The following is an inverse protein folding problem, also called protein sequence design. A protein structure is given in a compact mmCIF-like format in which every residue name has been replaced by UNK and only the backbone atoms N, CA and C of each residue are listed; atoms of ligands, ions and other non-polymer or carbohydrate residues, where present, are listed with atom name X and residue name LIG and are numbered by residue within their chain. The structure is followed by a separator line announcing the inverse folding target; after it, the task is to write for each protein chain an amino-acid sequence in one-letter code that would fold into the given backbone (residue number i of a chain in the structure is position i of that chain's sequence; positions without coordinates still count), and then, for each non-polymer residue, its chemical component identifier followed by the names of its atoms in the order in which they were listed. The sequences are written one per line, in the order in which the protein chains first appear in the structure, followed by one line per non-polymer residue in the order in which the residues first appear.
data_IF_706166479333
#
_entry.id   IF_706166479333
#
_cell.length_a   1.000
_cell.length_b   1.000
_cell.length_c   1.000
_cell.angle_alpha   90.00
_cell.angle_beta   90.00
_cell.angle_gamma   90.00
#
_symmetry.space_group_name_H-M   'P 1'
#
loop_
_entity.id
_entity.type
_entity.pdbx_description
1 polymer ?
#
# COMPACT_ATOMS: atom_id res chain seq x y z
N UNK A 1 5.90 11.78 13.61
CA UNK A 1 6.68 10.80 12.40
C UNK A 1 6.04 10.80 11.44
N UNK A 2 6.43 10.58 9.80
CA UNK A 2 6.03 10.56 8.84
C UNK A 2 6.25 8.85 9.25
N UNK A 3 4.96 8.14 8.56
CA UNK A 3 4.94 6.80 8.41
C UNK A 3 3.96 6.41 6.99
N UNK A 4 4.51 5.51 6.39
CA UNK A 4 3.50 4.81 5.47
C UNK A 4 2.92 3.59 5.78
N UNK A 5 1.73 3.11 5.76
CA UNK A 5 1.18 2.00 6.00
C UNK A 5 0.91 1.00 5.04
N UNK A 6 1.16 0.01 5.05
CA UNK A 6 1.44 -1.23 4.14
C UNK A 6 0.67 -2.20 4.47
N UNK A 7 0.55 -3.12 3.52
CA UNK A 7 -0.17 -4.55 4.19
C UNK A 7 0.12 -5.35 3.12
N UNK A 8 -0.24 -6.90 3.14
CA UNK A 8 0.10 -7.69 2.28
C UNK A 8 -0.23 -9.29 3.16
N UNK A 9 -0.80 -9.92 1.95
CA UNK A 9 -1.31 -10.93 1.95
C UNK A 9 -0.54 -12.29 1.75
N UNK A 10 -0.21 -13.73 2.01
CA UNK A 10 1.04 -14.05 1.68
C UNK A 10 0.83 -15.37 0.53
N UNK A 11 0.33 -14.14 -0.68
CA UNK A 11 0.47 -14.41 -2.11
C UNK A 11 1.53 -13.97 -2.42
N UNK A 12 2.70 -14.94 -3.01
CA UNK A 12 4.11 -15.06 -3.68
C UNK A 12 4.02 -14.09 -4.78
N UNK A 13 3.12 -13.59 -5.04
CA UNK A 13 2.44 -12.52 -6.63
C UNK A 13 2.88 -11.05 -5.84
N UNK A 14 2.46 -10.91 -4.52
CA UNK A 14 2.63 -9.55 -3.67
C UNK A 14 3.81 -9.64 -2.51
N UNK A 15 4.07 -10.39 -1.76
CA UNK A 15 4.44 -10.46 -0.74
C UNK A 15 6.07 -10.88 -0.88
N UNK A 16 6.65 -10.90 -1.73
CA UNK A 16 8.11 -10.74 -2.75
C UNK A 16 8.12 -8.54 -2.71
N UNK A 17 7.58 -8.46 -3.06
CA UNK A 17 7.75 -6.74 -2.85
C UNK A 17 7.63 -6.49 -1.36
N UNK A 18 7.26 -6.43 -0.66
CA UNK A 18 7.06 -5.93 0.62
C UNK A 18 8.42 -5.68 1.54
N UNK A 19 9.37 -6.41 1.55
CA UNK A 19 10.70 -5.87 2.05
C UNK A 19 11.77 -4.98 1.36
N UNK A 20 11.43 -4.65 -0.16
CA UNK A 20 11.75 -4.07 -0.93
C UNK A 20 11.06 -2.73 -1.29
N UNK A 21 9.60 -2.35 -0.63
CA UNK A 21 9.17 -1.66 -0.55
C UNK A 21 9.24 -0.18 1.13
N UNK A 22 9.37 -1.73 1.81
CA UNK A 22 9.78 -1.20 3.05
C UNK A 22 11.15 -0.12 3.07
N UNK A 23 12.23 -1.06 2.75
CA UNK A 23 13.13 -0.65 2.84
C UNK A 23 13.53 0.43 1.70
N UNK A 24 12.73 0.79 0.85
CA UNK A 24 12.58 2.24 -0.37
C UNK A 24 11.65 3.61 0.51
N UNK A 25 11.15 2.77 1.44
CA UNK A 25 10.27 4.20 1.81
C UNK A 25 10.96 4.51 3.20
N UNK A 26 12.00 3.85 3.68
CA UNK A 26 12.88 4.06 4.93
C UNK A 26 14.11 4.85 4.03
N UNK A 27 14.94 4.06 3.47
CA UNK A 27 16.27 5.02 3.31
C UNK A 27 16.11 6.08 1.99
N UNK A 28 14.84 5.67 0.83
CA UNK A 28 14.78 6.65 0.01
C UNK A 28 13.42 7.98 0.13
N UNK A 29 12.70 7.59 0.65
CA UNK A 29 11.35 9.03 1.19
C UNK A 29 11.90 8.93 2.63
N UNK A 30 12.12 8.30 3.21
CA UNK A 30 12.81 8.81 4.80
C UNK A 30 10.95 8.67 5.95
N UNK A 31 10.50 7.62 4.85
CA UNK A 31 8.94 7.21 6.01
C UNK A 31 9.08 6.04 6.84
N UNK A 32 8.78 5.49 7.98
CA UNK A 32 8.83 4.50 8.97
C UNK A 32 7.59 3.88 8.47
N UNK A 33 7.66 2.55 7.69
CA UNK A 33 6.40 1.49 7.42
C UNK A 33 5.68 1.48 8.95
N UNK A 34 4.79 1.03 8.55
CA UNK A 34 3.45 0.46 9.90
C UNK A 34 3.10 -0.74 8.78
N UNK A 35 2.83 -2.14 9.12
CA UNK A 35 2.74 -3.19 7.78
C UNK A 35 1.90 -4.09 8.69
N UNK A 36 1.15 -4.25 8.01
CA UNK A 36 0.00 -5.41 8.18
C UNK A 36 0.11 -7.03 7.16
N UNK A 37 -0.27 -8.00 8.15
CA UNK A 37 0.00 -8.99 7.55
C UNK A 37 -1.00 -9.65 7.65
N UNK A 38 -1.99 -10.34 6.52
CA UNK A 38 -3.10 -11.60 6.63
C UNK A 38 -2.25 -12.82 7.05
N UNK A 39 -3.31 -13.18 8.36
CA UNK A 39 -2.69 -14.44 8.51
C UNK A 39 -2.32 -14.86 10.05
N UNK A 40 -2.15 -15.97 10.68
CA UNK A 40 -1.59 -16.11 11.75
C UNK A 40 -0.04 -16.04 11.50
N UNK A 41 0.97 -15.13 12.46
CA UNK A 41 2.33 -15.14 12.85
C UNK A 41 3.10 -16.65 12.07
N UNK A 42 2.65 -17.70 12.46
CA UNK A 42 3.08 -19.38 12.23
C UNK A 42 2.80 -19.41 10.46
N UNK A 43 2.01 -18.67 9.78
CA UNK A 43 1.91 -18.96 8.14
C UNK A 43 3.01 -18.16 7.70
N UNK A 44 3.97 -17.38 8.35
CA UNK A 44 4.88 -16.57 7.81
C UNK A 44 6.21 -17.03 7.72
N UNK A 45 6.41 -18.46 8.37
CA UNK A 45 7.41 -19.04 9.22
C UNK A 45 8.21 -19.94 7.94
N UNK A 46 7.68 -20.09 7.40
CA UNK A 46 8.32 -21.34 6.47
C UNK A 46 8.62 -21.22 5.12
N UNK A 47 9.63 -21.19 3.93
CA UNK A 47 9.54 -21.19 3.10
C UNK A 47 9.88 -19.52 2.40
N UNK A 48 9.08 -19.44 1.22
CA UNK A 48 9.69 -17.24 0.63
C UNK A 48 9.09 -17.06 1.56
N UNK A 49 8.19 -17.17 3.00
CA UNK A 49 7.40 -15.93 3.49
C UNK A 49 8.04 -16.04 5.06
N UNK A 50 9.08 -17.26 5.42
CA UNK A 50 10.43 -16.95 6.75
C UNK A 50 11.32 -15.65 5.75
N UNK A 51 12.08 -15.71 4.34
CA UNK A 51 12.83 -15.04 4.03
C UNK A 51 11.82 -13.54 4.06
N UNK A 52 10.86 -13.32 3.76
CA UNK A 52 10.22 -12.29 3.95
C UNK A 52 10.18 -11.78 5.37
N UNK A 53 9.50 -12.54 6.07
CA UNK A 53 9.39 -12.03 7.44
C UNK A 53 10.51 -11.83 8.07
N UNK A 54 11.79 -12.40 8.03
CA UNK A 54 13.38 -11.75 8.03
C UNK A 54 13.59 -10.72 7.61
N UNK A 55 13.56 -10.33 6.51
CA UNK A 55 14.37 -8.86 6.20
C UNK A 55 12.72 -8.30 6.79
N UNK A 56 11.63 -8.02 7.04
CA UNK A 56 10.43 -7.21 7.84
C UNK A 56 11.23 -7.02 9.43
N UNK A 57 11.56 -8.06 9.69
CA UNK A 57 11.79 -7.90 10.97
C UNK A 57 13.17 -7.03 10.99
N UNK A 58 14.21 -7.29 10.30
CA UNK A 58 15.52 -6.52 10.28
C UNK A 58 15.14 -5.22 9.56
N UNK A 59 13.93 -4.86 9.20
CA UNK A 59 13.90 -3.80 9.66
C UNK A 59 13.24 -2.98 10.48
N UNK A 60 13.11 -3.38 11.74
CA UNK A 60 12.43 -2.88 12.74
C UNK A 60 11.25 -1.94 12.89
N UNK A 61 10.67 -2.15 11.68
CA UNK A 61 8.67 -1.66 10.97
C UNK A 61 8.28 -2.22 12.28
N UNK A 62 7.22 -1.61 12.45
CA UNK A 62 5.73 -1.83 12.81
C UNK A 62 5.19 -3.57 12.46
N UNK A 63 4.90 -4.07 12.70
CA UNK A 63 4.36 -5.36 12.35
C UNK A 63 3.00 -5.28 13.34
N UNK A 64 2.16 -5.49 12.45
CA UNK A 64 0.51 -6.54 13.19
C UNK A 64 -0.10 -7.50 12.06
N UNK A 65 0.14 -8.40 13.00
CA UNK A 65 -0.83 -9.82 11.89
C UNK A 65 -2.23 -9.36 12.57
N UNK A 66 -2.59 -9.93 11.17
CA UNK A 66 -4.31 -9.70 10.97
C UNK A 66 -5.31 -11.18 11.08
N UNK A 67 -5.88 -11.45 11.78
CA UNK A 67 -6.41 -12.95 11.75
C UNK A 67 -7.70 -12.74 10.58
N UNK A 68 -7.91 -13.77 10.08
CA UNK A 68 -9.04 -13.81 8.99
C UNK A 68 -10.30 -13.65 9.34
N UNK A 69 -11.17 -13.38 8.80
CA UNK A 69 -12.27 -12.72 8.64
C UNK A 69 -13.21 -13.46 7.63
N UNK A 70 -14.32 -14.75 8.61
CA UNK A 70 -15.68 -15.44 7.33
C UNK A 70 -15.71 -14.55 6.89
N UNK A 71 -16.23 -14.89 5.55
CA UNK A 71 -16.59 -14.57 4.41
C UNK A 71 -16.08 -13.03 3.76
N UNK A 72 -14.92 -12.55 4.24
CA UNK A 72 -14.16 -11.53 4.04
C UNK A 72 -12.84 -11.70 3.13
N UNK A 73 -12.91 -11.88 1.99
CA UNK A 73 -11.33 -12.44 1.17
C UNK A 73 -10.27 -11.84 2.12
N UNK A 74 -8.78 -12.17 1.99
CA UNK A 74 -7.76 -12.47 2.27
C UNK A 74 -7.19 -11.11 1.67
N UNK A 75 -7.00 -10.80 0.21
CA UNK A 75 -6.85 -9.52 -0.21
C UNK A 75 -7.60 -8.13 0.21
N UNK A 76 -8.96 -8.20 0.36
CA UNK A 76 -10.00 -7.19 0.54
C UNK A 76 -9.94 -6.90 2.16
N UNK A 77 -9.60 -7.15 3.04
CA UNK A 77 -9.11 -7.39 4.54
C UNK A 77 -7.56 -6.76 4.10
N UNK A 78 -6.19 -7.12 3.73
CA UNK A 78 -5.18 -6.43 3.33
C UNK A 78 -5.31 -5.09 2.77
N UNK A 79 -6.07 -4.91 1.65
CA UNK A 79 -6.37 -3.40 1.19
C UNK A 79 -7.14 -2.44 2.45
N UNK A 80 -8.16 -2.98 2.65
CA UNK A 80 -9.14 -2.22 4.07
C UNK A 80 -8.58 -2.08 5.17
N UNK A 81 -7.42 -2.86 5.80
CA UNK A 81 -6.71 -2.94 6.53
C UNK A 81 -5.75 -0.88 6.57
N UNK A 82 -5.41 -0.63 6.04
CA UNK A 82 -4.78 0.33 5.76
C UNK A 82 -4.89 1.38 6.24
N UNK A 83 -6.42 1.41 5.58
CA UNK A 83 -7.37 2.92 6.39
C UNK A 83 -7.21 2.95 7.73
N UNK A 84 -7.57 1.98 8.59
CA UNK A 84 -7.86 1.68 9.57
C UNK A 84 -6.42 1.69 10.97
N UNK A 85 -5.46 1.84 10.05
CA UNK A 85 -4.22 1.78 10.57
C UNK A 85 -4.05 3.05 12.03
N UNK A 86 -4.73 3.70 11.71
CA UNK A 86 -5.02 4.89 12.73
C UNK A 86 -5.67 4.48 14.17
N UNK A 87 -6.48 3.33 13.83
CA UNK A 87 -6.68 2.56 15.39
C UNK A 87 -6.21 2.25 15.99
N UNK A 88 -4.58 1.99 15.21
CA UNK A 88 -2.96 1.43 16.60
C UNK A 88 -3.49 2.88 17.74
N UNK A 89 -3.32 2.13 18.65
CA UNK A 89 -2.39 3.02 19.87
C UNK A 89 -1.16 3.39 20.15
N UNK A 90 -0.47 2.68 19.48
CA UNK A 90 0.99 2.52 19.38
C UNK A 90 1.43 4.08 18.44
N UNK A 91 0.20 4.79 17.49
CA UNK A 91 0.58 6.18 16.89
C UNK A 91 0.18 6.83 17.58
N UNK A 92 0.97 8.31 17.36
CA UNK A 92 0.94 9.53 17.80
C UNK A 92 0.10 10.16 16.78
N UNK A 93 -0.94 11.00 17.60
CA UNK A 93 -2.39 11.87 16.96
C UNK A 93 -1.26 12.86 15.89
N UNK A 94 -0.13 13.39 16.35
CA UNK A 94 0.83 14.20 15.29
C UNK A 94 1.19 13.57 13.92
N UNK A 95 1.19 12.00 14.52
CA UNK A 95 1.82 11.21 13.07
C UNK A 95 1.54 11.60 11.54
N UNK A 96 2.04 11.71 10.60
CA UNK A 96 1.99 11.73 9.14
C UNK A 96 1.74 10.35 8.89
N UNK A 97 0.76 10.00 8.54
CA UNK A 97 0.52 8.53 7.57
C UNK A 97 -0.12 8.83 5.94
N UNK A 98 0.58 8.14 5.08
CA UNK A 98 0.18 7.84 3.97
C UNK A 98 -0.03 6.02 3.79
N UNK A 99 -1.21 6.26 3.01
CA UNK A 99 -1.08 4.43 2.27
C UNK A 99 -0.57 4.34 1.25
N UNK A 100 0.36 3.60 0.91
CA UNK A 100 0.82 2.72 0.02
C UNK A 100 0.59 1.46 -0.31
N UNK A 101 0.69 1.28 -1.37
CA UNK A 101 1.06 -0.24 -2.17
C UNK A 101 2.18 -0.74 -2.18
N UNK A 102 2.03 -2.29 -1.96
CA UNK A 102 3.55 -3.07 -2.04
C UNK A 102 4.07 -3.05 -3.42
N UNK A 103 3.49 -3.32 -4.06
CA UNK A 103 4.08 -3.32 -5.16
C UNK A 103 4.58 -2.46 -6.22
N UNK A 104 4.07 -0.80 -5.47
CA UNK A 104 3.88 0.50 -6.09
C UNK A 104 4.89 1.40 -5.16
N UNK A 105 6.31 0.88 -6.06
CA UNK A 105 8.04 1.23 -5.20
C UNK A 105 8.07 2.91 -5.55
N UNK A 106 8.09 4.11 -4.47
CA UNK A 106 8.23 5.29 -4.60
C UNK A 106 9.50 5.71 -4.90
N UNK A 107 9.86 6.72 -6.32
CA UNK A 107 10.98 7.06 -6.32
C UNK A 107 11.33 8.67 -5.92
N UNK A 108 10.12 9.36 -6.24
CA UNK A 108 10.84 10.97 -5.93
C UNK A 108 10.60 11.34 -4.47
N UNK A 109 11.41 11.61 -3.59
CA UNK A 109 11.08 11.85 -2.69
C UNK A 109 10.69 13.17 -2.31
N UNK A 110 10.72 14.40 -2.73
CA UNK A 110 10.03 15.74 -3.13
C UNK A 110 8.78 15.45 -3.35
N UNK A 111 8.32 14.52 -4.14
CA UNK A 111 6.47 14.31 -4.52
C UNK A 111 6.11 14.12 -3.05
N UNK A 112 6.58 12.60 -2.26
CA UNK A 112 5.68 12.43 -1.27
C UNK A 112 5.82 13.25 0.10
N UNK A 113 7.19 14.37 -0.21
CA UNK A 113 7.19 15.53 0.85
C UNK A 113 6.14 17.14 0.80
N UNK A 114 5.52 17.07 0.00
CA UNK A 114 4.47 18.15 -0.50
C UNK A 114 3.13 18.26 0.55
N UNK A 115 3.41 17.59 0.65
CA UNK A 115 2.29 17.69 2.04
C UNK A 115 2.22 18.33 3.39
N UNK A 116 1.35 19.57 3.72
CA UNK A 116 1.70 19.93 4.85
C UNK A 116 0.50 19.51 5.84
N UNK A 117 0.10 19.14 6.42
CA UNK A 117 -0.88 18.91 7.50
C UNK A 117 -1.46 20.08 8.11
N UNK A 118 -1.27 21.07 8.38
CA UNK A 118 -0.88 22.60 9.04
C UNK A 118 -1.96 23.16 8.14
N UNK A 119 -1.58 23.23 6.68
CA UNK A 119 -2.08 23.91 5.58
C UNK A 119 -3.37 22.68 5.10
N UNK A 120 -3.32 22.13 5.34
CA UNK A 120 -4.28 20.74 4.46
C UNK A 120 -4.50 19.69 5.36
N UNK A 121 -5.10 19.55 5.93
CA UNK A 121 -5.54 18.21 6.67
C UNK A 121 -5.34 17.17 5.96
N UNK A 122 -6.02 16.95 4.54
CA UNK A 122 -5.96 15.88 3.66
C UNK A 122 -4.95 16.56 2.48
N UNK A 123 -4.32 15.32 1.99
CA UNK A 123 -3.46 15.58 0.71
C UNK A 123 -4.04 14.02 0.31
N UNK A 124 -4.11 14.06 -1.14
CA UNK A 124 -4.46 13.16 -2.10
C UNK A 124 -3.40 12.87 -3.43
N UNK A 125 -2.54 12.25 -3.16
CA UNK A 125 -1.76 11.86 -4.10
C UNK A 125 -1.92 11.11 -5.44
N UNK A 126 -1.22 11.48 -6.34
CA UNK A 126 -2.21 10.91 -7.72
C UNK A 126 -3.78 11.04 -7.66
N UNK A 127 -4.32 12.29 -7.67
CA UNK A 127 -5.57 12.54 -7.16
C UNK A 127 -6.57 12.66 -8.71
N UNK A 128 -5.63 12.87 -9.48
CA UNK A 128 -6.03 12.43 -11.28
C UNK A 128 -6.26 11.23 -11.55
N UNK A 129 -5.93 9.96 -11.28
CA UNK A 129 -5.89 9.15 -11.68
C UNK A 129 -7.52 8.39 -12.08
N UNK A 130 -8.19 8.41 -11.43
CA UNK A 130 -9.76 7.79 -11.57
C UNK A 130 -10.86 8.99 -12.10
N UNK A 131 -10.40 9.57 -13.07
CA UNK A 131 -10.92 11.04 -13.23
C UNK A 131 -12.47 11.82 -12.39
N UNK A 132 -11.95 11.89 -11.11
CA UNK A 132 -13.12 12.07 -10.38
C UNK A 132 -14.41 11.46 -9.50
N UNK A 133 -13.97 10.04 -9.82
CA UNK A 133 -14.75 9.11 -9.56
C UNK A 133 -14.64 9.08 -8.12
N UNK A 134 -13.44 8.48 -8.34
CA UNK A 134 -12.74 8.05 -6.46
C UNK A 134 -11.33 8.28 -6.56
N UNK A 135 -10.40 8.61 -5.46
CA UNK A 135 -9.40 8.24 -5.40
C UNK A 135 -8.63 7.33 -4.85
N UNK A 136 -7.21 7.29 -5.74
CA UNK A 136 -6.42 5.91 -5.55
C UNK A 136 -6.46 5.47 -3.83
N UNK A 137 -6.27 4.02 -3.52
CA UNK A 137 -6.35 3.55 -2.29
C UNK A 137 -4.69 4.22 -1.86
N UNK A 138 -3.75 4.24 -2.76
CA UNK A 138 -2.19 4.81 -1.82
C UNK A 138 -2.17 6.21 -2.12
N UNK A 139 -2.98 6.52 -2.33
CA UNK A 139 -3.09 8.64 -2.12
C UNK A 139 -3.04 9.32 -0.72
N UNK A 140 -4.18 8.50 -0.20
CA UNK A 140 -4.52 10.12 0.58
C UNK A 140 -3.18 9.82 2.07
N UNK A 141 -3.16 11.01 2.46
CA UNK A 141 -2.36 11.36 3.55
C UNK A 141 -3.08 12.24 4.08
N UNK A 142 -2.92 12.18 5.67
CA UNK A 142 -3.47 12.57 6.78
C UNK A 142 -2.81 12.58 7.93
N UNK A 143 -3.23 13.54 8.78
CA UNK A 143 -2.69 12.81 10.63
C UNK A 143 -3.03 11.69 11.30
N UNK A 144 -2.19 11.04 12.28
CA UNK A 144 -3.48 9.83 12.54
C UNK A 144 -4.83 10.49 13.16
N UNK A 145 -4.71 11.66 13.91
CA UNK A 145 -6.13 12.24 14.18
C UNK A 145 -6.61 12.65 13.30
N UNK A 146 -6.18 13.11 11.91
CA UNK A 146 -7.22 13.41 11.14
C UNK A 146 -7.71 11.98 10.54
N UNK A 147 -7.33 11.00 10.54
CA UNK A 147 -7.75 9.64 9.72
C UNK A 147 -8.79 9.54 11.01
N UNK A 148 -8.47 9.00 12.36
CA UNK A 148 -9.17 8.57 13.61
C UNK A 148 -11.03 9.54 13.18
N UNK A 149 -10.68 11.02 12.98
CA UNK A 149 -11.91 11.30 12.63
C UNK A 149 -13.01 11.28 11.38
N UNK A 150 -12.35 11.07 10.27
CA UNK A 150 -12.80 10.84 9.14
C UNK A 150 -13.03 9.47 8.86
N UNK A 151 -12.56 8.70 9.54
CA UNK A 151 -12.55 7.10 9.29
C UNK A 151 -13.77 6.72 10.43
N UNK A 152 -13.57 7.72 11.50
CA UNK A 152 -14.81 7.52 12.94
C UNK A 152 -14.11 5.81 13.78
N UNK A 153 -12.63 5.90 13.81
CA UNK A 153 -12.11 5.06 14.71
C UNK A 153 -12.17 4.71 16.02
N UNK A 154 -12.55 3.92 16.63
CA UNK A 154 -11.73 3.90 17.78
C UNK A 154 -10.13 3.33 18.24
N UNK A 155 -9.19 4.09 18.89
CA UNK A 155 -8.66 3.95 19.12
C UNK A 155 -8.18 2.41 20.01
N UNK A 156 -7.26 1.82 19.92
CA UNK A 156 -7.25 0.23 20.23
C UNK A 156 -8.35 -0.74 19.75
N UNK A 157 -9.46 -0.54 18.70
CA UNK A 157 -10.39 -1.25 18.33
C UNK A 157 -9.89 -1.63 16.79
N UNK A 158 -9.38 -2.16 16.21
CA UNK A 158 -8.42 -2.15 15.04
C UNK A 158 -9.74 -2.77 13.96
N UNK A 159 -9.66 -3.98 14.58
CA UNK A 159 -10.49 -4.75 14.21
C UNK A 159 -11.99 -4.56 14.20
N UNK A 160 -12.95 -4.26 15.05
CA UNK A 160 -13.70 -3.89 15.13
C UNK A 160 -14.53 -2.87 14.50
N UNK A 161 -12.91 -1.72 14.16
CA UNK A 161 -13.25 -0.73 13.63
C UNK A 161 -13.55 -0.90 11.72
N UNK A 162 -12.42 -2.38 11.44
CA UNK A 162 -12.73 -2.86 10.38
C UNK A 162 -13.76 -3.73 9.68
N UNK A 163 -14.17 -4.58 10.98
CA UNK A 163 -15.50 -5.19 10.81
C UNK A 163 -16.50 -4.10 10.38
N UNK A 164 -17.19 -3.19 11.09
CA UNK A 164 -17.80 -2.23 10.91
C UNK A 164 -18.28 -1.53 9.19
N UNK A 165 -17.38 -1.28 9.15
CA UNK A 165 -17.29 -1.19 7.69
C UNK A 165 -17.45 -2.02 6.68
N UNK A 166 -17.51 -3.35 6.77
CA UNK A 166 -17.63 -4.36 5.82
C UNK A 166 -19.03 -4.39 6.34
N UNK A 167 -19.34 -4.04 7.24
CA UNK A 167 -21.17 -4.04 7.86
C UNK A 167 -22.24 -2.96 7.58
N UNK A 168 -21.12 -1.75 7.17
CA UNK A 168 -21.98 -1.08 6.56
C UNK A 168 -22.52 -0.79 5.45
N UNK A 169 -24.67 -0.95 5.82
CA UNK A 169 -25.47 -1.08 4.39
C UNK A 169 -24.97 0.29 3.44
N UNK A 170 -24.10 1.42 3.78
CA UNK A 170 -24.06 2.36 2.47
C UNK A 170 -22.82 2.22 1.79
N UNK A 171 -22.08 1.10 2.28
CA UNK A 171 -20.79 0.41 1.06
C UNK A 171 -21.73 -0.44 0.25
N UNK A 172 -22.64 -1.44 0.74
CA UNK A 172 -23.10 -1.88 -0.14
C UNK A 172 -24.30 -1.32 -1.22
N UNK A 173 -24.49 -0.13 -1.29
CA UNK A 173 -25.47 0.67 -2.16
C UNK A 173 -24.24 1.66 -2.56
N UNK A 174 -22.82 1.80 -2.26
CA UNK A 174 -22.04 2.19 -3.26
C UNK A 174 -21.39 0.96 -4.06
N UNK A 175 -21.06 0.03 -3.41
CA UNK A 175 -20.52 -1.30 -4.26
C UNK A 175 -22.07 -1.63 -5.42
N UNK A 176 -23.37 -1.67 -5.11
CA UNK A 176 -24.39 -1.54 -6.13
C UNK A 176 -24.50 -0.67 -7.13
N UNK A 177 -24.18 0.56 -6.97
CA UNK A 177 -24.68 1.76 -7.65
C UNK A 177 -23.66 2.04 -8.55
N UNK A 178 -22.18 1.49 -8.32
CA UNK A 178 -21.28 1.72 -9.21
C UNK A 178 -21.21 0.28 -10.25
N UNK A 179 -21.99 -0.96 -10.42
CA UNK A 179 -21.50 -1.98 -10.62
C UNK A 179 -22.27 -2.82 -12.00
N UNK A 180 -22.47 -1.86 -12.69
CA UNK A 180 -23.18 -1.84 -13.93
C UNK A 180 -22.62 -2.63 -14.96
N UNK A 181 -20.98 -2.41 -14.66
CA UNK A 181 -19.85 -2.45 -15.91
C UNK A 181 -18.71 -3.21 -15.64
N UNK A 182 -18.31 -3.66 -14.40
CA UNK A 182 -17.31 -4.68 -13.48
C UNK A 182 -17.94 -5.56 -12.47
N UNK A 183 -18.07 -6.63 -13.29
CA UNK A 183 -18.70 -7.62 -12.76
C UNK A 183 -17.95 -8.72 -11.65
N UNK A 184 -16.61 -8.45 -11.64
CA UNK A 184 -15.66 -9.24 -11.00
C UNK A 184 -14.99 -8.26 -9.99
N UNK A 185 -14.81 -6.92 -10.05
CA UNK A 185 -13.94 -6.08 -9.43
C UNK A 185 -14.73 -5.41 -8.70
N UNK A 186 -15.67 -5.50 -7.98
CA UNK A 186 -16.59 -4.84 -7.02
C UNK A 186 -15.44 -4.69 -5.53
N UNK A 187 -15.16 -6.05 -5.51
CA UNK A 187 -14.14 -6.05 -4.42
C UNK A 187 -12.90 -5.37 -4.34
N UNK A 188 -12.33 -5.66 -5.21
CA UNK A 188 -11.10 -4.89 -5.78
C UNK A 188 -11.03 -3.65 -5.60
N UNK A 189 -11.85 -2.58 -5.80
CA UNK A 189 -12.04 -1.17 -5.51
C UNK A 189 -12.33 -0.80 -4.76
N UNK A 190 -12.57 -1.75 -3.54
CA UNK A 190 -13.54 -1.28 -2.42
C UNK A 190 -12.83 -0.13 -1.29
N UNK A 191 -12.18 -0.30 -1.06
CA UNK A 191 -11.22 0.44 -0.41
C UNK A 191 -10.74 1.84 -1.01
N UNK A 192 -10.49 1.67 -2.04
CA UNK A 192 -10.81 2.94 -2.43
C UNK A 192 -11.66 4.19 -2.34
N UNK A 193 -13.02 3.54 -3.23
CA UNK A 193 -14.33 3.74 -2.59
C UNK A 193 -14.96 4.34 -1.54
N UNK A 194 -14.36 3.62 -0.53
CA UNK A 194 -14.61 4.09 0.73
C UNK A 194 -14.16 5.15 1.44
N UNK A 195 -12.36 5.02 1.36
CA UNK A 195 -11.99 5.78 1.81
C UNK A 195 -12.10 7.59 0.85
N UNK A 196 -12.90 7.27 -0.27
CA UNK A 196 -13.23 8.56 -1.11
C UNK A 196 -14.56 9.06 -0.48
N UNK A 197 -14.95 8.49 -0.50
CA UNK A 197 -16.36 8.48 0.68
C UNK A 197 -16.35 9.25 1.69
N UNK A 198 -15.40 8.71 2.88
CA UNK A 198 -15.33 9.06 4.17
C UNK A 198 -14.79 10.25 4.26
N UNK A 199 -14.01 10.73 3.48
CA UNK A 199 -12.95 11.83 3.09
C UNK A 199 -14.41 13.12 2.32
N UNK A 200 -14.80 12.86 1.85
CA UNK A 200 -16.12 13.69 0.64
C UNK A 200 -17.22 13.98 1.86
N UNK A 201 -17.57 12.72 2.76
CA UNK A 201 -18.54 12.93 3.71
C UNK A 201 -18.02 13.99 5.15
N UNK A 202 -16.56 13.85 5.01
CA UNK A 202 -16.20 14.29 6.61
C UNK A 202 -16.32 15.83 6.73
N UNK A 203 -16.38 16.17 7.87
CA UNK A 203 -16.11 18.39 8.23
C UNK A 203 -14.27 18.32 7.04
N UNK A 204 -13.35 17.46 6.70
CA UNK A 204 -12.61 18.14 5.84
C UNK A 204 -12.36 18.10 4.62
N UNK A 205 -14.04 17.81 4.12
CA UNK A 205 -13.95 17.69 2.45
C UNK A 205 -13.65 18.69 1.74
N UNK A 206 -13.92 20.10 2.05
CA UNK A 206 -13.38 21.25 1.40
C UNK A 206 -11.80 22.05 1.71
N UNK A 207 -11.14 21.10 2.51
CA UNK A 207 -9.92 21.63 2.81
C UNK A 207 -8.53 20.20 2.31
N UNK A 208 -9.18 19.60 1.42
CA UNK A 208 -8.64 18.45 0.60
C UNK A 208 -7.65 19.43 -0.80
N UNK A 209 -6.04 18.46 -0.60
CA UNK A 209 -5.26 19.27 -1.53
C UNK A 209 -4.91 17.98 -2.19
N UNK A 210 -4.83 18.40 -3.81
CA UNK A 210 -4.48 17.39 -4.65
C UNK A 210 -3.19 17.17 -5.02
N UNK A 211 -2.30 16.32 -5.64
CA UNK A 211 -1.09 16.47 -5.24
C UNK A 211 -0.72 15.55 -6.76
N UNK A 212 -0.29 15.94 -8.08
CA UNK A 212 -0.47 15.53 -9.05
C UNK A 212 -1.41 14.79 -10.18
N UNK A 213 -1.27 14.75 -11.06
CA UNK A 213 -2.76 14.51 -12.16
C UNK A 213 -2.72 13.17 -12.79
N UNK A 214 -2.90 12.11 -11.74
CA UNK A 214 -2.39 10.85 -11.77
C UNK A 214 -1.84 10.08 -12.79
N UNK A 215 -1.49 9.97 -14.07
CA UNK A 215 0.00 8.96 -14.95
C UNK A 215 1.09 9.82 -14.83
N UNK A 216 0.94 11.04 -14.89
CA UNK A 216 2.54 11.78 -15.70
C UNK A 216 3.84 11.26 -14.75
N UNK A 217 4.78 11.52 -14.91
CA UNK A 217 5.99 10.60 -14.38
C UNK A 217 5.80 9.54 -13.83
N UNK A 218 4.92 8.47 -13.77
CA UNK A 218 4.60 7.31 -13.50
C UNK A 218 5.59 5.92 -14.27
N UNK A 219 5.98 4.74 -13.92
CA UNK A 219 6.62 4.29 -14.66
C UNK A 219 5.79 2.98 -14.42
N UNK A 220 4.46 2.42 -15.19
CA UNK A 220 3.69 1.21 -15.04
C UNK A 220 4.62 0.35 -15.69
N UNK A 221 4.22 -0.68 -15.48
CA UNK A 221 4.00 -2.04 -15.70
C UNK A 221 3.64 -2.22 -17.62
N UNK A 222 2.40 -1.61 -17.58
CA UNK A 222 1.49 -1.34 -18.95
C UNK A 222 2.58 -0.58 -19.71
N UNK A 223 3.69 0.80 -19.57
CA UNK A 223 4.45 1.68 -20.45
C UNK A 223 5.96 1.55 -20.01
N UNK A 224 6.08 0.25 -19.48
CA UNK A 224 7.75 0.19 -19.42
C UNK A 224 8.32 0.16 -20.54
N UNK A 225 9.11 1.03 -20.03
CA UNK A 225 10.61 1.10 -21.39
C UNK A 225 11.87 1.41 -20.15
N UNK A 226 12.70 0.43 -21.02
CA UNK A 226 13.80 0.11 -20.00
C UNK A 226 14.98 1.05 -20.31
N UNK A 227 14.89 2.29 -21.17
CA UNK A 227 15.78 3.23 -21.06
C UNK A 227 15.18 4.51 -20.65
N UNK A 228 14.36 4.30 -19.73
CA UNK A 228 13.46 5.45 -19.24
C UNK A 228 14.50 6.03 -17.99
N UNK A 229 14.32 7.64 -17.82
CA UNK A 229 15.17 8.37 -16.57
C UNK A 229 14.68 8.27 -15.59
N UNK A 230 14.93 7.16 -14.62
CA UNK A 230 14.42 7.08 -12.93
C UNK A 230 14.04 7.93 -12.64
N UNK A 231 14.92 9.20 -12.48
CA UNK A 231 15.11 10.55 -12.24
C UNK A 231 14.20 11.71 -12.19
N UNK A 232 13.31 11.12 -13.26
CA UNK A 232 12.28 11.97 -13.77
C UNK A 232 10.58 11.19 -12.93
N UNK A 233 11.11 9.83 -12.84
CA UNK A 233 9.80 8.86 -12.63
C UNK A 233 9.40 9.73 -10.74
N UNK A 234 8.21 9.60 -10.31
CA UNK A 234 7.80 9.90 -9.35
C UNK A 234 7.78 8.16 -8.37
N UNK A 235 7.09 7.35 -9.34
CA UNK A 235 6.97 5.67 -8.79
C UNK A 235 7.21 4.73 -10.41
N UNK A 236 7.61 3.61 -9.36
CA UNK A 236 7.22 2.83 -10.23
C UNK A 236 6.11 1.65 -9.55
N UNK A 237 5.19 1.45 -10.67
CA UNK A 237 4.36 0.44 -10.52
C UNK A 237 4.64 -1.04 -11.06
N UNK A 238 5.41 -2.15 -10.17
CA UNK A 238 5.80 -3.10 -10.66
C UNK A 238 5.32 -4.13 -11.70
N UNK A 239 6.06 -4.97 -12.19
CA UNK A 239 5.53 -6.28 -12.85
C UNK A 239 5.44 -7.25 -11.47
N UNK A 240 4.13 -8.10 -12.03
CA UNK A 240 3.90 -9.37 -11.46
C UNK A 240 4.35 -10.50 -12.25
N UNK A 241 4.43 -11.60 -11.48
CA UNK A 241 5.48 -11.82 -10.19
C UNK A 241 6.47 -10.86 -10.21
N UNK A 242 7.16 -10.53 -9.15
CA UNK A 242 8.30 -10.00 -9.34
C UNK A 242 9.19 -10.52 -9.57
N UNK A 243 9.73 -11.91 -8.65
CA UNK A 243 10.94 -13.08 -8.46
C UNK A 243 10.62 -13.71 -10.23
N UNK A 244 9.86 -13.27 -10.52
CA UNK A 244 10.00 -14.43 -11.89
C UNK A 244 11.48 -13.99 -12.75
N UNK A 245 12.06 -14.94 -13.68
CA UNK A 245 13.40 -14.69 -14.14
C UNK A 245 12.84 -13.19 -15.38
N UNK A 246 11.09 -12.83 -15.97
CA UNK A 246 11.65 -12.21 -16.62
C UNK A 246 10.86 -10.54 -16.43
N UNK A 247 10.62 -10.69 -15.18
CA UNK A 247 10.16 -9.57 -14.25
C UNK A 247 11.26 -8.86 -13.32
N UNK A 248 12.26 -9.98 -12.76
CA UNK A 248 13.39 -9.34 -12.27
C UNK A 248 14.21 -8.53 -12.76
N UNK A 249 14.69 -8.48 -14.31
CA UNK A 249 15.75 -8.07 -14.55
C UNK A 249 15.08 -6.34 -14.83
N UNK A 250 13.77 -5.99 -15.01
CA UNK A 250 13.38 -5.00 -14.88
C UNK A 250 12.89 -4.58 -13.76
N UNK A 251 12.67 -4.71 -12.53
CA UNK A 251 12.43 -4.68 -11.36
C UNK A 251 13.96 -4.26 -10.95
N UNK A 252 14.77 -5.23 -10.75
CA UNK A 252 16.62 -4.85 -10.42
C UNK A 252 17.01 -3.67 -11.08
N UNK A 253 16.98 -3.35 -12.08
CA UNK A 253 17.30 -2.41 -12.77
C UNK A 253 16.85 -0.87 -12.80
N UNK A 254 15.60 -0.77 -12.18
CA UNK A 254 15.06 0.63 -11.55
C UNK A 254 15.69 0.57 -9.71
N UNK A 255 15.20 -0.57 -9.11
CA UNK A 255 15.52 -0.36 -7.52
C UNK A 255 17.54 -0.20 -7.53
N UNK A 256 17.55 -0.52 -8.21
CA UNK A 256 19.25 -0.62 -8.33
C UNK A 256 19.70 0.94 -8.43
N UNK A 257 19.12 1.87 -9.11
CA UNK A 257 19.03 3.04 -9.19
C UNK A 257 18.60 4.21 -8.20
N UNK A 258 17.38 3.61 -7.35
CA UNK A 258 16.83 4.31 -6.53
C UNK A 258 17.33 4.00 -5.46
N UNK A 259 17.97 2.92 -5.21
CA UNK A 259 18.85 2.64 -3.97
C UNK A 259 20.04 1.59 -4.20
N UNK A 260 20.86 2.65 -4.82
CA UNK A 260 22.03 1.90 -5.40
C UNK A 260 23.49 1.06 -4.33
N UNK A 261 23.26 1.57 -3.08
CA UNK A 261 24.01 1.26 -2.08
C UNK A 261 23.49 -0.41 -1.23
N UNK A 262 22.35 -0.64 -2.02
CA UNK A 262 21.75 -1.68 -1.75
C UNK A 262 21.80 -2.98 -2.54
N UNK A 263 22.17 -3.02 -3.86
CA UNK A 263 22.31 -4.05 -4.72
C UNK A 263 22.51 -5.31 -4.14
N UNK A 264 23.67 -5.25 -3.26
CA UNK A 264 23.46 -7.01 -2.70
C UNK A 264 23.07 -7.21 -1.95
N UNK A 265 22.00 -6.70 -1.45
CA UNK A 265 21.08 -7.14 -0.41
C UNK A 265 20.16 -7.62 -1.26
N UNK A 266 19.80 -6.89 -2.05
CA UNK A 266 18.60 -6.92 -3.34
C UNK A 266 18.93 -8.62 -4.12
N UNK A 267 20.13 -8.65 -4.92
CA UNK A 267 20.33 -9.91 -5.10
C UNK A 267 20.35 -11.21 -4.35
N UNK A 268 20.72 -10.69 -3.03
CA UNK A 268 20.81 -12.12 -2.23
C UNK A 268 19.34 -12.53 -1.38
N UNK A 269 18.29 -11.33 -1.54
CA UNK A 269 17.32 -11.60 -1.26
C UNK A 269 16.00 -12.22 -2.07
N UNK A 270 16.45 -11.55 -3.54
CA UNK A 270 15.89 -12.31 -4.71
C UNK A 270 16.01 -13.68 -4.30
N UNK A 271 17.39 -14.11 -4.41
CA UNK A 271 18.03 -15.44 -4.45
C UNK A 271 17.33 -16.75 -3.12
N UNK A 272 17.39 -15.97 -2.37
CA UNK A 272 17.09 -16.48 -1.38
C UNK A 272 15.60 -16.92 -1.31
N UNK A 273 14.63 -15.88 -1.60
CA UNK A 273 13.17 -16.16 -1.79
C UNK A 273 13.19 -16.70 -3.35
N UNK A 274 13.61 -17.63 -4.11
CA UNK A 274 13.40 -17.78 -5.36
C UNK A 274 13.50 -19.29 -4.62
N UNK A 275 15.12 -19.50 -3.90
CA UNK A 275 15.42 -20.91 -3.48
C UNK A 275 14.61 -21.53 -2.24
N UNK A 276 13.34 -20.79 -1.80
CA UNK A 276 13.32 -20.96 -0.72
C UNK A 276 11.84 -22.36 -0.67
N UNK A 277 11.44 -22.39 -2.02
CA UNK A 277 10.64 -23.66 -2.09
C UNK A 277 9.85 -23.03 -3.32
N UNK A 278 8.69 -24.04 -3.52
CA UNK A 278 7.57 -23.61 -4.50
C UNK A 278 7.04 -22.39 -4.67
N UNK A 279 7.36 -21.79 -5.59
CA UNK A 279 6.28 -20.91 -5.60
C UNK A 279 5.39 -20.45 -6.55
N UNK A 280 4.10 -20.19 -6.12
CA UNK A 280 2.71 -20.50 -7.08
C UNK A 280 2.23 -19.74 -7.94
N UNK A 281 2.52 -19.47 -9.29
CA UNK A 281 1.93 -18.32 -10.08
C UNK A 281 0.77 -17.82 -9.41
N UNK A 282 0.75 -16.92 -9.72
CA UNK A 282 -0.96 -16.14 -9.74
C UNK A 282 -1.93 -16.55 -10.40
N UNK A 283 -2.96 -17.31 -9.63
CA UNK A 283 -3.97 -17.80 -10.46
C UNK A 283 -4.97 -16.82 -11.14
N UNK A 284 -4.44 -15.28 -10.98
CA UNK A 284 -5.45 -14.40 -11.25
C UNK A 284 -4.28 -13.36 -12.33
N UNK A 285 -2.97 -13.95 -12.87
CA UNK A 285 -1.73 -13.18 -13.48
C UNK A 285 -2.39 -13.30 -15.14
#
# INVERSE_FOLDING_TARGET
MKRVVLSCTHSSTYDFFLPISIKIWKKRIGYEPVVFLVGAPGEWSSGHRKVVMDEVRSSGCLVTFLERVSGIPDPNLSMSIRQHAAALSSLDGSDLLIIGDIDLLPIRKEFYHQHDPKEFPIAIYHAGMYWDKYWPAYGPSMTVATWREVMGLTVGDLMGSLLQTFKNGKIEELINAQSKDYTDSRLWVFDEQYASLMIKVSAFSDKVVRIGDGHENRLCRNNFNADVDVSKCIDFHCHRPGWSHENWGKIRGIVSQVIPNDLQWLDRYHTEYVCSGPLIGDPFA
#
